data_IF_510581107941
#
_entry.id   IF_510581107941
#
_cell.length_a   1.000
_cell.length_b   1.000
_cell.length_c   1.000
_cell.angle_alpha   90.00
_cell.angle_beta   90.00
_cell.angle_gamma   90.00
#
_symmetry.space_group_name_H-M   'P 1'
#
loop_
_entity.id
_entity.type
_entity.pdbx_description
1 polymer ?
#
# COMPACT_ATOMS: atom_id res chain seq x y z
N UNK A 1 16.09 11.87 -8.87
CA UNK A 1 15.53 13.29 -10.20
C UNK A 1 15.88 14.52 -9.30
N UNK A 2 16.26 15.83 -10.46
CA UNK A 2 16.80 16.51 -9.93
C UNK A 2 15.72 17.28 -9.30
N UNK A 3 14.26 16.58 -9.77
CA UNK A 3 13.48 17.71 -8.92
C UNK A 3 12.20 16.81 -8.81
N UNK A 4 11.40 17.35 -7.46
CA UNK A 4 10.31 16.49 -6.78
C UNK A 4 8.81 16.73 -8.17
N UNK A 5 8.62 16.95 -9.47
CA UNK A 5 7.91 16.64 -10.39
C UNK A 5 8.52 15.55 -11.41
N UNK A 6 9.81 15.51 -11.51
CA UNK A 6 10.60 14.65 -12.25
C UNK A 6 10.41 13.11 -11.92
N UNK A 7 10.25 13.01 -10.20
CA UNK A 7 10.19 11.76 -9.78
C UNK A 7 8.35 11.46 -9.26
N UNK A 8 7.44 12.65 -9.28
CA UNK A 8 6.02 12.22 -9.18
C UNK A 8 5.82 11.68 -10.70
N UNK A 9 6.41 12.61 -11.81
CA UNK A 9 5.86 12.22 -13.17
C UNK A 9 6.63 10.84 -13.87
N UNK A 10 7.88 10.61 -13.23
CA UNK A 10 8.62 9.09 -13.82
C UNK A 10 7.80 7.82 -12.69
N UNK A 11 7.38 8.35 -11.78
CA UNK A 11 6.77 6.80 -10.90
C UNK A 11 4.95 7.01 -11.58
N UNK A 12 4.47 7.91 -11.74
CA UNK A 12 2.92 7.90 -12.13
C UNK A 12 3.43 7.26 -13.86
N UNK A 13 4.23 7.83 -14.76
CA UNK A 13 4.31 7.21 -16.24
C UNK A 13 4.89 5.82 -16.01
N UNK A 14 5.76 5.74 -15.17
CA UNK A 14 6.21 4.31 -14.84
C UNK A 14 5.53 2.98 -14.61
N UNK A 15 4.53 3.60 -13.60
CA UNK A 15 3.88 2.61 -12.95
C UNK A 15 2.41 2.45 -13.85
N UNK A 16 1.67 3.41 -14.15
CA UNK A 16 0.62 3.37 -15.07
C UNK A 16 0.41 2.82 -16.28
N UNK A 17 1.91 3.09 -17.32
CA UNK A 17 2.18 2.59 -18.52
C UNK A 17 2.30 1.17 -18.49
N UNK A 18 3.07 0.80 -17.10
CA UNK A 18 3.59 -0.42 -16.81
C UNK A 18 2.58 -1.46 -16.79
N UNK A 19 2.03 -0.75 -15.82
CA UNK A 19 1.00 -1.84 -15.27
C UNK A 19 -0.02 -2.13 -16.22
N UNK A 20 -0.67 -1.09 -16.89
CA UNK A 20 -1.55 -1.08 -18.19
C UNK A 20 -1.20 -2.12 -19.38
N UNK A 21 -0.47 -1.82 -19.98
CA UNK A 21 0.84 -2.92 -20.53
C UNK A 21 0.70 -3.75 -19.99
N UNK A 22 0.69 -4.33 -18.83
CA UNK A 22 1.04 -5.75 -18.58
C UNK A 22 -0.61 -6.68 -18.85
N UNK A 23 -1.33 -5.68 -17.72
CA UNK A 23 -2.92 -5.93 -17.68
C UNK A 23 -2.95 -6.22 -19.44
N UNK A 24 -2.99 -5.22 -20.36
CA UNK A 24 -3.70 -5.41 -21.33
C UNK A 24 -3.21 -6.69 -21.68
N UNK A 25 -1.65 -7.26 -22.17
CA UNK A 25 -0.76 -8.50 -23.04
C UNK A 25 -1.55 -9.23 -22.18
N UNK A 26 -1.62 -9.46 -20.84
CA UNK A 26 -1.72 -10.56 -20.52
C UNK A 26 -3.35 -10.79 -20.45
N UNK A 27 -4.77 -9.93 -20.66
CA UNK A 27 -6.31 -10.18 -20.96
C UNK A 27 -5.68 -11.02 -22.55
N UNK A 28 -5.33 -10.10 -22.79
CA UNK A 28 -4.92 -10.43 -24.87
C UNK A 28 -4.82 -12.14 -24.72
N UNK A 29 -3.69 -12.59 -24.12
CA UNK A 29 -2.97 -14.01 -23.94
C UNK A 29 -4.22 -14.74 -23.67
N UNK A 30 -4.68 -14.68 -22.24
CA UNK A 30 -5.65 -15.48 -21.80
C UNK A 30 -6.68 -15.93 -22.59
N UNK A 31 -7.44 -14.68 -23.14
CA UNK A 31 -8.69 -14.53 -24.60
C UNK A 31 -7.95 -15.75 -25.52
N UNK A 32 -6.97 -15.28 -25.76
CA UNK A 32 -6.27 -15.97 -26.70
C UNK A 32 -6.07 -17.90 -26.78
N UNK A 33 -5.58 -17.83 -25.50
CA UNK A 33 -5.11 -19.06 -25.52
C UNK A 33 -6.26 -19.87 -24.49
N UNK A 34 -7.22 -19.74 -24.46
CA UNK A 34 -8.05 -20.13 -23.28
C UNK A 34 -7.99 -20.71 -22.13
N UNK A 35 -6.77 -19.67 -21.38
CA UNK A 35 -6.01 -20.59 -19.96
C UNK A 35 -5.48 -19.45 -19.37
N UNK A 36 -5.32 -19.27 -18.04
CA UNK A 36 -4.62 -18.23 -16.94
C UNK A 36 -3.56 -18.98 -16.83
N UNK A 37 -3.11 -20.38 -17.21
CA UNK A 37 -1.92 -21.10 -17.22
C UNK A 37 -0.68 -20.27 -17.45
N UNK A 38 -0.18 -19.51 -17.37
CA UNK A 38 1.28 -19.12 -17.87
C UNK A 38 2.48 -19.92 -18.41
N UNK A 39 2.10 -21.50 -18.01
CA UNK A 39 3.00 -22.40 -18.46
C UNK A 39 2.83 -23.21 -19.40
N UNK A 40 0.95 -23.68 -19.71
CA UNK A 40 1.05 -23.75 -20.51
C UNK A 40 0.77 -22.89 -22.51
N UNK A 41 0.56 -21.27 -21.61
CA UNK A 41 0.84 -20.53 -22.51
C UNK A 41 1.89 -20.72 -23.64
N UNK A 42 3.56 -20.62 -22.46
CA UNK A 42 4.89 -20.79 -23.14
C UNK A 42 5.00 -22.29 -23.99
N UNK A 43 4.49 -22.95 -23.84
CA UNK A 43 4.46 -24.33 -24.25
C UNK A 43 3.52 -24.49 -25.59
N UNK A 44 2.41 -23.98 -25.56
CA UNK A 44 2.08 -23.88 -26.98
C UNK A 44 2.47 -23.13 -27.46
N UNK A 45 3.13 -21.99 -27.03
CA UNK A 45 3.64 -20.97 -28.04
C UNK A 45 5.35 -21.23 -28.51
N UNK A 46 5.95 -22.53 -28.08
CA UNK A 46 6.68 -23.48 -28.28
C UNK A 46 8.06 -22.50 -27.70
N UNK A 47 7.56 -21.90 -26.55
CA UNK A 47 8.80 -21.19 -25.78
C UNK A 47 8.61 -21.49 -24.33
N UNK A 48 8.40 -22.61 -23.66
CA UNK A 48 8.67 -23.11 -22.74
C UNK A 48 10.39 -22.39 -21.85
N UNK A 49 11.42 -23.51 -22.51
CA UNK A 49 12.44 -23.28 -22.06
C UNK A 49 12.92 -21.61 -21.49
N UNK A 50 13.10 -20.47 -22.62
CA UNK A 50 13.31 -19.41 -22.20
C UNK A 50 12.48 -18.78 -21.43
N UNK A 51 11.54 -19.28 -21.46
CA UNK A 51 9.77 -18.80 -20.49
C UNK A 51 10.15 -18.69 -19.20
N UNK A 52 10.36 -20.20 -18.96
CA UNK A 52 10.88 -20.39 -17.48
C UNK A 52 11.69 -19.78 -16.82
N UNK A 53 13.24 -19.67 -17.87
CA UNK A 53 13.91 -18.97 -17.72
C UNK A 53 13.72 -17.69 -17.11
N UNK A 54 13.29 -16.62 -17.75
CA UNK A 54 12.85 -15.32 -18.04
C UNK A 54 11.62 -15.55 -16.57
N UNK A 55 11.18 -16.13 -16.32
CA UNK A 55 9.71 -16.02 -15.34
C UNK A 55 10.72 -16.54 -13.80
N UNK A 56 11.31 -17.47 -14.18
CA UNK A 56 12.28 -17.59 -12.61
C UNK A 56 13.12 -16.64 -12.52
N UNK A 57 13.75 -15.58 -13.40
CA UNK A 57 14.32 -14.28 -13.12
C UNK A 57 13.68 -13.25 -12.56
N UNK A 58 12.87 -12.88 -13.77
CA UNK A 58 11.45 -11.97 -12.64
C UNK A 58 11.23 -12.45 -11.48
N UNK A 59 10.70 -13.18 -10.59
CA UNK A 59 10.24 -14.01 -9.34
C UNK A 59 11.51 -13.62 -8.55
N UNK A 60 12.70 -14.22 -8.61
CA UNK A 60 13.86 -13.94 -8.40
C UNK A 60 13.89 -12.52 -7.97
N UNK A 61 14.12 -11.65 -8.71
CA UNK A 61 14.28 -10.70 -8.27
C UNK A 61 12.84 -10.02 -7.80
N UNK A 62 12.51 -9.48 -7.95
CA UNK A 62 11.04 -9.57 -7.19
C UNK A 62 10.67 -9.56 -5.85
N UNK A 63 10.98 -11.12 -5.62
CA UNK A 63 10.68 -11.85 -3.96
C UNK A 63 11.77 -11.27 -3.35
N UNK A 64 13.01 -11.09 -3.57
CA UNK A 64 14.29 -10.29 -3.20
C UNK A 64 14.04 -9.25 -2.74
N UNK A 65 13.37 -8.60 -3.53
CA UNK A 65 13.09 -7.03 -3.31
C UNK A 65 12.08 -6.42 -2.36
N UNK A 66 10.88 -7.61 -1.61
CA UNK A 66 9.54 -7.85 -1.23
C UNK A 66 10.29 -8.25 0.40
N UNK A 67 10.82 -9.00 0.21
CA UNK A 67 11.31 -9.28 1.29
C UNK A 67 12.65 -8.76 2.31
N UNK A 68 13.60 -7.97 0.99
CA UNK A 68 14.24 -6.93 1.65
C UNK A 68 13.46 -5.66 2.50
N UNK A 69 12.36 -5.05 1.50
CA UNK A 69 11.95 -4.05 1.78
C UNK A 69 10.02 -4.24 2.69
N UNK A 70 10.37 -5.82 3.25
CA UNK A 70 9.71 -6.53 4.46
C UNK A 70 10.20 -6.19 5.51
N UNK A 71 11.44 -6.92 5.80
CA UNK A 71 12.42 -6.69 6.63
C UNK A 71 13.03 -5.30 7.16
N UNK A 72 13.39 -4.45 6.35
CA UNK A 72 13.07 -3.14 6.35
C UNK A 72 12.42 -2.67 6.99
N UNK A 73 11.01 -2.58 7.02
CA UNK A 73 9.45 -2.03 7.54
C UNK A 73 9.65 -2.42 8.75
N UNK A 74 9.90 -3.63 9.10
CA UNK A 74 9.91 -4.47 10.33
C UNK A 74 10.94 -4.16 11.56
N UNK A 75 12.04 -4.07 10.26
CA UNK A 75 13.06 -3.05 11.62
C UNK A 75 12.82 -1.76 12.28
N UNK A 76 12.29 -0.63 11.37
CA UNK A 76 11.87 0.45 11.73
C UNK A 76 10.57 0.40 13.25
N UNK A 77 10.16 -0.98 13.23
CA UNK A 77 9.37 -1.27 14.41
C UNK A 77 10.26 -1.57 15.49
N UNK A 78 10.71 -2.72 15.29
CA UNK A 78 11.37 -3.59 16.08
C UNK A 78 12.80 -3.06 16.42
N UNK A 79 13.27 -1.97 16.81
CA UNK A 79 14.44 -1.54 16.68
C UNK A 79 16.07 -2.55 16.92
N UNK A 80 15.54 -3.38 17.85
CA UNK A 80 16.71 -4.50 18.32
C UNK A 80 16.72 -5.73 17.91
N UNK A 81 16.60 -5.96 16.57
CA UNK A 81 16.18 -6.92 15.52
C UNK A 81 16.96 -6.77 14.49
N UNK A 82 18.29 -7.73 13.94
CA UNK A 82 19.39 -7.35 13.35
C UNK A 82 17.92 -8.01 11.50
N UNK A 83 18.08 -6.34 10.72
CA UNK A 83 18.19 -6.97 9.53
C UNK A 83 18.03 -8.63 8.78
N UNK A 84 19.14 -8.89 9.25
CA UNK A 84 19.77 -10.09 8.75
C UNK A 84 18.73 -11.34 9.00
N UNK A 85 18.19 -11.26 10.50
CA UNK A 85 17.58 -12.31 10.97
C UNK A 85 15.72 -12.10 10.76
N UNK A 86 15.31 -11.05 10.87
CA UNK A 86 14.49 -10.77 9.97
C UNK A 86 13.86 -11.10 8.25
N UNK A 87 15.18 -11.22 7.79
CA UNK A 87 15.10 -11.24 6.29
C UNK A 87 14.96 -12.79 6.26
N UNK A 88 15.51 -13.46 6.73
CA UNK A 88 15.65 -15.01 7.15
C UNK A 88 14.47 -15.34 7.43
N UNK A 89 13.93 -14.49 8.53
CA UNK A 89 12.42 -15.43 9.42
C UNK A 89 11.31 -15.16 8.18
N UNK A 90 11.14 -13.79 7.86
CA UNK A 90 10.32 -13.82 6.64
C UNK A 90 10.36 -14.56 5.37
N UNK A 91 11.60 -14.82 5.09
CA UNK A 91 11.70 -15.43 4.16
C UNK A 91 11.02 -17.22 4.15
N UNK A 92 11.29 -17.66 5.29
CA UNK A 92 10.72 -19.13 5.81
C UNK A 92 9.50 -18.82 5.79
N UNK A 93 8.25 -17.82 6.54
CA UNK A 93 7.04 -17.70 6.35
C UNK A 93 6.70 -17.15 5.31
N UNK A 94 7.33 -16.28 4.36
CA UNK A 94 7.16 -16.35 3.05
C UNK A 94 6.57 -18.71 2.27
N UNK A 95 7.77 -18.89 2.13
CA UNK A 95 7.88 -19.65 1.93
C UNK A 95 6.60 -21.54 2.17
N UNK A 96 6.40 -21.26 3.71
CA UNK A 96 5.92 -21.66 4.29
C UNK A 96 4.59 -21.44 4.16
N UNK A 97 4.03 -20.27 3.80
CA UNK A 97 2.73 -19.88 3.24
C UNK A 97 2.40 -20.52 2.03
N UNK A 98 3.55 -20.03 1.41
CA UNK A 98 3.06 -20.49 -0.15
C UNK A 98 2.99 -22.23 -0.17
N UNK A 99 3.74 -23.08 0.70
CA UNK A 99 3.63 -24.66 0.36
C UNK A 99 1.92 -24.80 1.13
N UNK A 100 1.52 -24.01 1.64
CA UNK A 100 0.40 -24.22 2.69
C UNK A 100 -0.44 -23.70 1.61
N UNK A 101 -0.88 -23.28 0.33
CA UNK A 101 -1.55 -23.23 -0.67
C UNK A 101 -2.54 -21.55 -0.42
N UNK A 102 -1.49 -20.72 0.32
CA UNK A 102 -1.89 -19.05 0.43
C UNK A 102 -3.05 -18.48 -1.10
N UNK A 103 -2.32 -19.19 -2.37
CA UNK A 103 -2.54 -18.91 -3.56
C UNK A 103 -4.19 -19.03 -3.79
N UNK A 104 -5.00 -20.08 -2.96
CA UNK A 104 -6.34 -19.91 -2.45
C UNK A 104 -7.03 -19.08 -2.56
N UNK A 105 -6.50 -18.19 -1.63
CA UNK A 105 -7.05 -17.19 -0.76
C UNK A 105 -6.81 -15.63 -1.62
N UNK A 106 -5.55 -15.92 -2.03
CA UNK A 106 -4.91 -14.80 -3.07
C UNK A 106 -6.09 -13.72 -3.06
N UNK A 107 -7.19 -14.16 -3.61
CA UNK A 107 -7.78 -12.56 -4.41
C UNK A 107 -9.02 -12.27 -2.82
N UNK A 108 -8.95 -13.22 -1.63
CA UNK A 108 -10.09 -12.40 -0.53
C UNK A 108 -8.52 -11.57 0.17
N UNK A 109 -7.13 -12.31 0.89
CA UNK A 109 -6.35 -11.10 0.30
C UNK A 109 -6.11 -9.88 0.11
N UNK A 110 -6.22 -10.01 -1.27
CA UNK A 110 -6.11 -8.67 -1.81
C UNK A 110 -7.20 -7.88 -1.37
N UNK A 111 -8.52 -8.19 -1.33
CA UNK A 111 -9.72 -7.46 -0.87
C UNK A 111 -9.44 -7.19 0.71
N UNK A 112 -8.86 -7.52 1.25
CA UNK A 112 -8.70 -7.75 3.13
C UNK A 112 -7.54 -6.49 2.82
N UNK A 113 -6.29 -6.48 2.25
CA UNK A 113 -5.44 -5.36 1.51
C UNK A 113 -6.27 -4.02 0.95
N UNK A 114 -6.73 -3.75 0.25
CA UNK A 114 -7.66 -2.85 0.22
C UNK A 114 -8.23 -2.67 0.90
N UNK A 115 -9.29 -3.04 1.63
CA UNK A 115 -9.94 -2.45 2.74
C UNK A 115 -8.88 -2.11 3.84
N UNK A 116 -8.08 -2.85 4.20
CA UNK A 116 -6.90 -1.70 5.96
C UNK A 116 -6.19 -0.70 4.99
N UNK A 117 -5.44 -0.88 3.93
CA UNK A 117 -4.58 -0.29 3.33
C UNK A 117 -5.15 1.37 2.49
N UNK A 118 -6.13 0.76 2.33
CA UNK A 118 -6.48 2.34 1.05
C UNK A 118 -6.48 3.30 2.13
N UNK A 119 -7.39 3.42 3.10
CA UNK A 119 -7.75 4.12 3.99
C UNK A 119 -6.78 4.73 4.88
N UNK A 120 -5.28 4.07 4.91
CA UNK A 120 -4.30 4.71 5.49
C UNK A 120 -3.77 5.72 4.40
N UNK A 121 -3.50 5.77 3.08
CA UNK A 121 -3.13 6.71 2.16
C UNK A 121 -4.20 7.93 2.74
N UNK A 122 -5.53 7.65 2.47
CA UNK A 122 -6.19 9.12 2.70
C UNK A 122 -5.90 9.66 3.95
N UNK A 123 -5.96 9.12 5.28
CA UNK A 123 -5.66 9.51 6.34
C UNK A 123 -4.04 10.35 6.18
N UNK A 124 -2.98 9.58 5.75
CA UNK A 124 -1.56 10.35 5.60
C UNK A 124 -1.80 11.27 4.66
N UNK A 125 -2.38 11.56 3.66
CA UNK A 125 -2.50 12.58 2.88
C UNK A 125 -3.13 13.71 3.43
N UNK A 126 -4.40 13.87 4.40
CA UNK A 126 -4.79 14.53 5.12
C UNK A 126 -4.42 15.03 5.84
N UNK A 127 -3.40 14.27 6.93
CA UNK A 127 -2.29 14.79 7.64
C UNK A 127 -1.15 15.42 6.83
N UNK A 128 -0.71 15.21 6.06
CA UNK A 128 0.33 16.34 5.41
C UNK A 128 -0.35 17.05 4.90
N UNK A 129 -1.05 17.50 3.88
CA UNK A 129 -1.69 18.59 2.98
C UNK A 129 -2.40 19.29 3.80
N UNK A 130 -3.14 19.03 4.93
CA UNK A 130 -4.16 20.20 5.22
C UNK A 130 -4.44 20.01 7.06
N UNK A 131 -3.51 19.21 7.85
CA UNK A 131 -3.53 18.96 9.18
C UNK A 131 -2.04 19.45 9.56
N UNK A 132 -1.12 19.47 8.83
CA UNK A 132 0.48 19.89 9.37
C UNK A 132 1.01 20.66 7.81
N UNK A 133 -0.04 21.51 7.84
CA UNK A 133 1.12 22.57 6.80
C UNK A 133 1.82 23.33 7.24
N UNK A 134 1.97 23.85 8.65
CA UNK A 134 3.34 24.16 9.57
C UNK A 134 4.27 23.96 9.60
N UNK A 135 4.29 22.24 9.45
CA UNK A 135 5.87 21.09 9.24
C UNK A 135 6.15 20.84 7.93
N UNK A 136 6.21 22.07 6.82
CA UNK A 136 7.04 22.26 5.46
C UNK A 136 8.51 21.86 5.81
N UNK A 137 9.34 21.79 6.76
CA UNK A 137 10.34 21.24 6.82
C UNK A 137 10.72 19.75 7.41
N UNK A 138 11.63 19.13 7.18
CA UNK A 138 12.07 18.03 7.99
C UNK A 138 13.59 18.62 9.08
N UNK A 139 12.41 19.11 10.03
CA UNK A 139 12.89 19.50 11.15
C UNK A 139 13.36 18.31 12.23
N UNK A 140 14.91 18.64 11.63
CA UNK A 140 15.57 17.11 12.20
C UNK A 140 15.87 17.11 13.83
N UNK A 141 14.88 18.01 14.49
CA UNK A 141 15.15 17.99 16.16
C UNK A 141 12.97 17.67 16.76
N UNK A 142 12.89 17.48 15.65
CA UNK A 142 10.92 17.22 16.45
C UNK A 142 10.92 16.22 16.64
N UNK A 143 10.54 15.49 17.78
CA UNK A 143 10.11 14.58 18.72
C UNK A 143 8.93 14.29 17.88
N UNK A 144 8.67 13.28 16.74
CA UNK A 144 7.21 12.53 16.31
C UNK A 144 6.84 11.89 17.25
N UNK A 145 5.75 11.97 17.96
CA UNK A 145 4.93 11.06 18.83
C UNK A 145 4.66 9.95 17.94
N UNK A 146 5.14 8.63 18.64
CA UNK A 146 5.02 7.30 17.80
C UNK A 146 3.75 6.60 17.28
N UNK A 147 2.71 7.25 18.20
CA UNK A 147 1.66 6.90 17.74
C UNK A 147 0.28 8.52 18.05
N UNK A 148 -0.33 8.56 16.72
CA UNK A 148 -1.19 9.52 16.81
C UNK A 148 -2.49 9.11 16.95
N UNK A 149 -3.22 9.09 18.26
CA UNK A 149 -4.49 8.18 18.29
C UNK A 149 -5.54 8.91 17.24
N UNK A 150 -5.76 10.05 16.79
CA UNK A 150 -6.72 10.70 16.16
C UNK A 150 -6.47 10.20 14.47
N UNK A 151 -5.35 9.47 14.09
CA UNK A 151 -5.00 9.11 13.13
C UNK A 151 -5.34 7.56 12.91
N UNK A 152 -5.41 7.16 14.05
CA UNK A 152 -5.52 5.46 14.23
C UNK A 152 -7.40 5.68 14.13
N UNK A 153 -8.05 6.69 14.77
CA UNK A 153 -9.50 6.71 15.02
C UNK A 153 -10.65 6.74 13.38
N UNK A 154 -9.47 7.92 12.82
CA UNK A 154 -9.53 8.14 11.39
C UNK A 154 -9.78 6.72 10.17
N UNK A 155 -8.54 6.13 10.46
CA UNK A 155 -7.77 4.74 9.93
C UNK A 155 -9.10 3.99 10.00
N UNK A 156 -9.57 3.60 11.42
CA UNK A 156 -10.60 2.55 11.35
C UNK A 156 -11.77 3.04 11.00
N UNK A 157 -12.68 4.68 11.02
CA UNK A 157 -13.47 4.89 9.91
C UNK A 157 -13.37 4.64 8.75
N UNK A 158 -11.90 4.55 8.04
CA UNK A 158 -11.83 4.45 6.63
C UNK A 158 -12.37 3.43 6.05
N UNK A 159 -11.59 2.04 7.40
CA UNK A 159 -11.59 0.94 6.54
C UNK A 159 -13.13 0.11 7.50
N UNK A 160 -13.83 0.98 8.10
CA UNK A 160 -15.53 0.14 8.75
C UNK A 160 -15.88 0.95 6.87
N UNK A 161 -15.78 1.98 6.88
CA UNK A 161 -16.53 2.27 5.39
C UNK A 161 -15.91 1.82 3.94
N UNK A 162 -14.78 1.22 4.25
CA UNK A 162 -14.52 0.54 2.57
C UNK A 162 -14.78 -0.88 3.21
N UNK A 163 -15.05 -0.98 4.14
CA UNK A 163 -15.76 -2.57 4.13
C UNK A 163 -17.59 -2.96 3.87
N UNK A 164 -17.81 -1.79 4.44
CA UNK A 164 -19.27 -1.80 4.08
C UNK A 164 -19.76 -1.27 2.68
N UNK A 165 -18.81 -0.63 1.97
CA UNK A 165 -18.24 -0.45 0.39
C UNK A 165 -18.25 -1.90 0.26
N UNK A 166 -17.45 -2.54 -0.03
CA UNK A 166 -17.21 -3.71 -0.56
C UNK A 166 -18.05 -4.99 -0.44
N UNK A 167 -19.21 -4.59 0.52
CA UNK A 167 -20.29 -5.49 0.29
C UNK A 167 -21.31 -5.23 0.05
N UNK A 168 -21.35 -3.88 -0.03
CA UNK A 168 -22.88 -3.37 -1.39
C UNK A 168 -23.83 -2.45 -0.20
N UNK A 169 -23.32 -2.50 1.13
CA UNK A 169 -24.11 -1.78 1.88
C UNK A 169 -23.97 -0.17 1.36
N UNK A 170 -22.86 0.18 1.56
CA UNK A 170 -22.74 2.03 1.04
C UNK A 170 -21.87 1.91 -0.25
N UNK A 171 -22.24 2.42 -1.39
CA UNK A 171 -21.39 2.77 -2.27
C UNK A 171 -21.45 4.38 -2.35
N UNK A 172 -20.18 4.86 -2.36
CA UNK A 172 -19.68 6.33 -3.17
C UNK A 172 -19.19 6.38 -4.21
N UNK A 173 -18.07 5.28 -4.55
CA UNK A 173 -17.89 5.23 -5.47
C UNK A 173 -18.17 4.07 -5.90
N UNK A 174 -17.78 3.20 -7.74
CA UNK A 174 -17.55 1.99 -7.60
C UNK A 174 -16.87 1.41 -7.46
N UNK A 175 -15.58 1.87 -6.85
CA UNK A 175 -14.13 0.82 -5.87
C UNK A 175 -14.23 0.90 -4.87
N UNK A 176 -14.25 0.46 -3.90
CA UNK A 176 -14.41 0.06 -2.70
C UNK A 176 -13.46 0.49 -1.40
N UNK A 177 -11.48 0.60 -2.05
CA UNK A 177 -10.84 1.05 -1.89
C UNK A 177 -10.45 2.50 -2.22
N UNK A 178 -11.24 2.92 -2.76
CA UNK A 178 -10.86 4.72 -3.05
C UNK A 178 -12.55 4.90 -1.82
N UNK A 179 -13.08 4.48 -2.01
CA UNK A 179 -14.65 5.16 -0.54
C UNK A 179 -13.72 5.25 0.76
N UNK A 180 -12.98 4.29 1.01
CA UNK A 180 -12.19 4.19 1.99
C UNK A 180 -10.95 5.15 1.81
N UNK A 181 -10.64 5.36 1.03
CA UNK A 181 -9.55 6.30 1.03
C UNK A 181 -10.21 7.48 1.04
N UNK A 182 -11.00 8.03 0.52
CA UNK A 182 -11.91 9.41 0.66
C UNK A 182 -12.53 9.65 1.80
N UNK A 183 -12.62 8.66 2.80
CA UNK A 183 -13.45 8.45 4.01
C UNK A 183 -12.42 9.03 5.19
N UNK A 184 -11.20 8.25 4.95
CA UNK A 184 -9.73 8.47 5.86
C UNK A 184 -9.94 9.44 5.33
N UNK A 185 -9.38 9.97 4.25
CA UNK A 185 -8.77 11.63 4.02
C UNK A 185 -9.81 12.91 5.01
N UNK A 186 -11.31 12.58 4.61
CA UNK A 186 -12.49 13.50 5.04
C UNK A 186 -12.55 13.83 6.47
N UNK A 187 -12.33 11.84 6.85
CA UNK A 187 -12.39 12.31 8.47
C UNK A 187 -11.14 12.58 9.45
N UNK A 188 -10.17 12.54 8.70
CA UNK A 188 -8.99 12.90 9.14
C UNK A 188 -8.70 14.37 8.85
N UNK A 189 -8.82 15.32 7.68
CA UNK A 189 -9.15 16.58 7.82
C UNK A 189 -10.18 17.16 8.80
N UNK A 190 -11.10 16.67 8.78
CA UNK A 190 -12.43 17.02 10.13
C UNK A 190 -11.52 17.21 11.45
N UNK A 191 -11.27 15.70 11.55
CA UNK A 191 -10.93 15.60 13.25
C UNK A 191 -8.83 16.79 13.46
N UNK A 192 -8.36 16.24 12.36
CA UNK A 192 -7.02 17.41 12.75
C UNK A 192 -7.43 18.74 12.69
N UNK A 193 -8.48 19.02 12.03
CA UNK A 193 -8.68 20.70 12.43
C UNK A 193 -9.30 21.23 13.22
N UNK A 194 -10.48 20.57 14.27
CA UNK A 194 -11.19 20.49 14.74
C UNK A 194 -9.95 20.36 15.85
N UNK A 195 -8.62 19.30 16.21
CA UNK A 195 -8.52 19.59 17.35
C UNK A 195 -7.21 20.17 17.21
N UNK A 196 -6.57 20.95 16.44
CA UNK A 196 -5.51 21.85 15.89
C UNK A 196 -6.27 23.16 16.92
N UNK A 197 -7.24 23.37 16.44
CA UNK A 197 -8.52 24.80 16.45
C UNK A 197 -8.40 25.14 18.57
N UNK A 198 -8.86 24.12 18.35
CA UNK A 198 -8.97 23.63 20.07
C UNK A 198 -7.53 23.92 21.30
N UNK A 199 -6.35 23.63 20.75
CA UNK A 199 -5.16 23.28 20.89
C UNK A 199 -5.00 24.98 21.03
N UNK A 200 -4.53 25.16 19.95
CA UNK A 200 -3.62 26.86 19.69
C UNK A 200 -5.30 27.76 20.54
N UNK A 201 -6.22 27.46 21.12
CA UNK A 201 -7.23 28.48 21.92
C UNK A 201 -6.89 28.35 23.32
N UNK A 202 -6.46 26.67 23.72
CA UNK A 202 -6.17 26.84 25.25
C UNK A 202 -4.18 27.15 25.43
N UNK A 203 -3.69 27.54 24.36
CA UNK A 203 -2.70 27.90 24.37
C UNK A 203 -2.19 29.61 24.81
N UNK A 204 -3.43 30.13 23.86
CA UNK A 204 -3.83 31.31 23.75
C UNK A 204 -4.76 32.07 25.48
N UNK A 205 -5.58 31.13 25.58
CA UNK A 205 -5.87 31.60 26.84
C UNK A 205 -4.97 31.21 28.22
N UNK A 206 -3.81 30.65 28.03
CA UNK A 206 -2.77 30.27 29.35
C UNK A 206 -1.54 31.34 28.58
N UNK A 207 -1.78 32.02 27.80
CA UNK A 207 -0.78 33.44 27.75
C UNK A 207 -1.21 34.99 28.12
N UNK A 208 -2.46 34.64 28.50
CA UNK A 208 -3.62 35.79 29.06
C UNK A 208 -3.76 35.44 30.26
#
# INVERSE_FOLDING_TARGET
AKSRRDCALSSFLGIQFGNAFMIIVSIVLVKCMGTSDIMRIFITLGIAIPGIIVLTLAQWTTNTSNVYSASLSIALVLKKAPEKVLTIVLGIIATLLAVFGIYEGFIGFLNLLGIVIAPVGGVYTAEYYIVKQELKGFDKGVLYKPIVKRSIVSWIIGILITYLSTYGFITLTTIAPLDGFIAGFVVQSIIGKVLCSTKNKQEIDKAV
#
